data_IF_842188058203
#
_entry.id   IF_842188058203
#
_cell.length_a   1.000
_cell.length_b   1.000
_cell.length_c   1.000
_cell.angle_alpha   90.00
_cell.angle_beta   90.00
_cell.angle_gamma   90.00
#
_symmetry.space_group_name_H-M   'P 1'
#
loop_
_entity.id
_entity.type
_entity.pdbx_description
1 polymer ?
#
# COMPACT_ATOMS: atom_id res chain seq x y z
N UNK A 1 -10.44 -16.27 32.10
CA UNK A 1 -9.26 -16.22 32.81
C UNK A 1 -8.76 -16.65 31.88
N UNK A 2 -8.39 -16.42 32.39
CA UNK A 2 -7.49 -16.53 32.63
C UNK A 2 -7.60 -16.51 31.84
N UNK A 3 -8.20 -16.51 32.01
CA UNK A 3 -6.92 -16.68 32.75
C UNK A 3 -6.61 -16.67 32.07
N UNK A 4 -8.25 -17.05 31.99
CA UNK A 4 -7.24 -16.82 33.00
C UNK A 4 -6.77 -16.78 32.63
N UNK A 5 -6.68 -17.24 32.81
CA UNK A 5 -6.15 -16.76 32.99
C UNK A 5 -5.60 -16.71 33.10
N UNK A 6 -6.02 -17.23 32.98
CA UNK A 6 -5.01 -16.64 33.74
C UNK A 6 -5.13 -16.25 33.83
N UNK A 7 -5.40 -16.23 33.77
CA UNK A 7 -4.63 -16.68 34.30
C UNK A 7 -5.03 -16.67 34.54
N UNK A 8 -5.58 -16.83 34.87
CA UNK A 8 -4.85 -16.68 35.68
C UNK A 8 -4.58 -16.13 35.28
N UNK A 9 -5.00 -16.45 35.84
CA UNK A 9 -4.36 -16.65 36.80
C UNK A 9 -4.25 -16.23 36.68
N UNK A 10 -5.18 -16.63 37.21
CA UNK A 10 -4.80 -16.21 38.03
C UNK A 10 -4.52 -16.06 37.98
N UNK A 11 -4.99 -16.64 38.52
CA UNK A 11 -4.22 -16.42 39.22
C UNK A 11 -4.27 -16.69 39.60
N UNK A 12 -4.54 -16.75 40.23
CA UNK A 12 -3.66 -16.67 40.50
C UNK A 12 -3.50 -16.29 40.82
N UNK A 13 -4.08 -16.48 40.75
CA UNK A 13 -3.76 -16.25 41.70
C UNK A 13 -3.29 -15.93 41.48
N UNK A 14 -3.98 -15.72 41.42
CA UNK A 14 -4.05 -14.99 41.34
C UNK A 14 -3.62 -14.73 40.87
N UNK A 15 -4.09 -14.25 40.91
CA UNK A 15 -3.65 -14.16 40.88
C UNK A 15 -4.00 -14.13 39.90
N UNK A 16 -4.27 -13.75 40.40
CA UNK A 16 -3.85 -13.10 40.20
C UNK A 16 -3.82 -12.83 39.41
N UNK A 17 -4.23 -12.66 39.21
CA UNK A 17 -3.80 -12.37 38.72
C UNK A 17 -3.53 -11.71 38.17
N UNK A 18 -3.15 -12.27 37.96
CA UNK A 18 -2.73 -12.01 37.20
C UNK A 18 -2.27 -11.79 36.17
N UNK A 19 -2.11 -11.43 36.65
CA UNK A 19 -1.45 -11.24 35.60
C UNK A 19 -1.29 -11.48 34.29
N UNK A 20 -1.65 -11.35 34.32
CA UNK A 20 -2.00 -12.27 32.84
C UNK A 20 -1.94 -11.27 31.96
N UNK A 21 -1.55 -10.42 32.11
CA UNK A 21 -1.32 -9.53 30.97
C UNK A 21 -0.64 -9.33 29.90
N UNK A 22 -1.06 -9.78 29.40
CA UNK A 22 0.08 -9.64 28.43
C UNK A 22 0.32 -9.19 27.85
N UNK A 23 0.16 -8.93 27.26
CA UNK A 23 1.13 -8.84 26.32
C UNK A 23 0.26 -9.08 25.11
N UNK A 24 -0.60 -8.11 24.42
CA UNK A 24 -1.14 -7.98 23.17
C UNK A 24 -0.16 -8.28 22.08
N UNK A 25 0.59 -7.44 21.95
CA UNK A 25 1.54 -7.22 20.81
C UNK A 25 2.12 -8.78 20.28
N UNK A 26 1.91 -9.66 21.54
CA UNK A 26 2.69 -11.00 21.23
C UNK A 26 1.19 -11.68 20.33
N UNK A 27 0.20 -10.83 20.69
CA UNK A 27 -0.94 -11.70 20.04
C UNK A 27 -1.08 -11.29 18.60
N UNK A 28 -0.85 -9.66 17.99
CA UNK A 28 -1.00 -9.05 17.14
C UNK A 28 -0.22 -9.58 15.57
N UNK A 29 -0.10 -9.92 14.44
CA UNK A 29 0.65 -9.90 13.78
C UNK A 29 0.88 -8.23 13.57
N UNK A 30 2.92 -8.56 13.40
CA UNK A 30 3.39 -7.34 12.86
C UNK A 30 3.19 -7.15 11.34
N UNK A 31 3.45 -6.04 10.96
CA UNK A 31 3.28 -5.31 10.01
C UNK A 31 4.63 -5.15 9.42
N UNK A 32 4.35 -5.72 7.58
CA UNK A 32 6.14 -6.13 6.82
C UNK A 32 5.99 -4.84 6.26
N UNK A 33 7.20 -4.09 5.96
CA UNK A 33 6.95 -3.01 4.82
C UNK A 33 8.81 -3.14 4.26
N UNK A 34 8.25 -2.78 3.13
CA UNK A 34 10.10 -1.81 2.57
C UNK A 34 9.53 -0.25 2.09
N UNK A 35 10.45 0.43 3.48
CA UNK A 35 9.42 1.99 3.47
C UNK A 35 11.20 2.10 2.69
N UNK A 36 10.93 2.44 1.28
CA UNK A 36 11.78 3.49 0.18
C UNK A 36 10.87 4.16 -1.07
N UNK A 37 11.47 5.11 -1.65
CA UNK A 37 11.03 5.63 -2.84
C UNK A 37 9.81 5.12 -3.78
N UNK A 38 10.09 3.94 -3.77
CA UNK A 38 8.90 2.33 -4.21
C UNK A 38 8.97 1.88 -3.12
N UNK A 39 7.83 2.02 -2.53
CA UNK A 39 7.64 1.24 -1.43
C UNK A 39 6.60 0.61 -1.10
N UNK A 40 6.57 -0.42 -0.10
CA UNK A 40 4.83 -1.45 0.22
C UNK A 40 5.09 -1.28 1.70
N UNK A 41 3.90 -1.36 1.98
CA UNK A 41 3.29 -2.09 3.38
C UNK A 41 2.41 -3.24 3.20
N UNK A 42 2.44 -4.29 4.18
CA UNK A 42 1.35 -5.11 4.38
C UNK A 42 0.79 -5.57 5.97
N UNK A 43 -0.58 -5.48 6.27
CA UNK A 43 -1.15 -5.54 7.59
C UNK A 43 -0.89 -7.43 7.33
N UNK A 44 -0.61 -8.02 8.22
CA UNK A 44 -0.66 -9.18 8.17
C UNK A 44 -1.80 -9.89 8.48
N UNK A 45 -2.70 -8.72 9.73
CA UNK A 45 -3.68 -9.33 10.07
C UNK A 45 -4.66 -9.61 8.95
N UNK A 46 -4.70 -8.91 8.10
CA UNK A 46 -5.85 -8.04 7.23
C UNK A 46 -5.47 -8.92 5.68
N UNK A 47 -4.25 -8.19 5.45
CA UNK A 47 -3.57 -9.35 4.14
C UNK A 47 -3.86 -8.15 3.25
N UNK A 48 -4.23 -6.94 3.92
CA UNK A 48 -3.69 -5.97 3.05
C UNK A 48 -2.67 -5.00 3.14
N UNK A 49 -2.73 -4.94 1.44
CA UNK A 49 -1.15 -4.34 1.01
C UNK A 49 -1.19 -3.29 0.17
N UNK A 50 -0.47 -2.01 0.96
CA UNK A 50 -0.07 -0.94 0.19
C UNK A 50 0.99 -0.24 -0.49
N UNK A 51 1.33 0.04 -1.01
CA UNK A 51 2.11 0.10 -2.34
C UNK A 51 2.19 1.85 -2.77
N UNK A 52 3.27 2.41 -2.68
CA UNK A 52 3.51 3.65 -3.61
C UNK A 52 4.81 3.99 -3.98
N UNK A 53 4.97 4.77 -5.08
CA UNK A 53 6.15 5.31 -5.74
C UNK A 53 6.35 6.60 -6.71
N UNK A 54 7.22 6.87 -7.65
CA UNK A 54 6.73 6.94 -8.14
C UNK A 54 6.93 7.12 -9.97
N UNK A 55 6.43 7.86 -10.92
CA UNK A 55 6.93 7.43 -12.18
C UNK A 55 7.18 9.22 -12.65
N UNK A 56 8.22 9.01 -14.04
CA UNK A 56 8.74 9.87 -14.24
C UNK A 56 8.18 9.67 -15.92
N UNK A 57 7.63 10.71 -15.99
CA UNK A 57 6.60 11.03 -17.92
C UNK A 57 7.73 11.87 -18.36
N UNK A 58 8.07 11.06 -19.52
CA UNK A 58 8.34 11.91 -20.56
C UNK A 58 7.83 12.64 -21.55
N UNK A 59 7.84 13.59 -21.68
CA UNK A 59 7.15 14.14 -22.59
C UNK A 59 6.75 13.57 -23.89
N UNK A 60 5.95 12.98 -24.09
CA UNK A 60 5.05 12.24 -25.36
C UNK A 60 4.85 13.23 -26.59
N UNK A 61 4.79 12.27 -27.48
CA UNK A 61 4.75 12.99 -28.91
C UNK A 61 3.77 13.03 -30.01
N UNK A 62 2.59 12.37 -29.13
CA UNK A 62 1.18 12.44 -29.52
C UNK A 62 0.62 11.67 -28.31
N UNK A 63 -1.06 12.25 -28.33
CA UNK A 63 -1.84 12.06 -27.57
C UNK A 63 -1.85 10.34 -27.36
N UNK A 64 -1.90 9.79 -26.05
CA UNK A 64 -2.49 8.57 -25.84
C UNK A 64 -1.40 7.90 -26.08
N UNK A 65 -0.32 8.23 -25.48
CA UNK A 65 1.18 7.48 -24.88
C UNK A 65 0.93 6.96 -23.73
N UNK A 66 1.69 5.66 -23.50
CA UNK A 66 1.09 4.68 -22.36
C UNK A 66 2.61 4.75 -21.65
N UNK A 67 2.67 4.46 -20.32
CA UNK A 67 3.24 4.60 -19.13
C UNK A 67 2.73 3.45 -18.63
N UNK A 68 4.08 2.61 -18.00
CA UNK A 68 3.39 1.21 -17.41
C UNK A 68 4.09 1.62 -15.93
N UNK A 69 3.42 1.55 -14.36
CA UNK A 69 3.42 1.46 -13.40
C UNK A 69 4.07 0.27 -13.20
N UNK A 70 5.92 -0.16 -12.55
CA UNK A 70 4.91 -1.60 -12.26
C UNK A 70 4.83 -1.53 -10.71
N UNK A 71 4.08 -2.45 -9.87
CA UNK A 71 4.34 -2.31 -8.16
C UNK A 71 5.76 -2.88 -7.71
N UNK A 72 5.73 -2.45 -6.81
CA UNK A 72 6.96 -3.02 -6.08
C UNK A 72 6.94 -4.63 -5.86
N UNK A 73 5.62 -4.80 -5.61
CA UNK A 73 5.79 -6.62 -5.41
C UNK A 73 4.18 -6.85 -5.89
N UNK A 74 3.72 -7.87 -6.27
CA UNK A 74 2.66 -8.46 -6.89
C UNK A 74 1.16 -8.50 -5.86
N UNK A 75 0.06 -8.21 -6.18
CA UNK A 75 -0.65 -8.13 -4.96
C UNK A 75 -1.06 -9.48 -4.88
N UNK A 76 -1.31 -10.76 -4.49
CA UNK A 76 -1.78 -11.67 -4.43
C UNK A 76 -3.00 -12.42 -4.88
N UNK A 77 -4.17 -11.11 -4.76
CA UNK A 77 -5.30 -11.46 -4.92
C UNK A 77 -5.92 -10.34 -6.18
N UNK A 78 -6.19 -9.28 -5.49
CA UNK A 78 -6.59 -8.07 -6.33
C UNK A 78 -5.91 -6.98 -6.35
N UNK A 79 -5.95 -6.22 -7.51
CA UNK A 79 -5.15 -4.59 -7.49
C UNK A 79 -6.81 -3.54 -7.23
N UNK A 80 -7.42 -3.00 -5.28
CA UNK A 80 -8.26 -2.59 -5.87
C UNK A 80 -8.53 -1.25 -6.15
N UNK A 81 -7.69 -0.33 -5.55
CA UNK A 81 -8.06 1.05 -6.43
C UNK A 81 -6.33 1.50 -6.53
N UNK A 82 -6.02 2.41 -7.23
CA UNK A 82 -4.68 2.89 -7.84
C UNK A 82 -4.97 4.23 -8.05
N UNK A 83 -4.16 4.92 -7.46
CA UNK A 83 -4.67 6.93 -7.86
C UNK A 83 -3.01 7.83 -8.08
N UNK A 84 -3.03 8.55 -9.05
CA UNK A 84 -2.06 9.32 -9.26
C UNK A 84 -2.09 10.57 -8.88
N UNK A 85 -0.95 11.35 -9.05
CA UNK A 85 -1.17 12.72 -8.24
C UNK A 85 0.10 13.47 -9.07
N UNK A 86 -0.22 14.27 -10.04
CA UNK A 86 0.98 15.03 -10.46
C UNK A 86 1.59 15.91 -9.59
N UNK A 87 3.26 16.22 -9.85
CA UNK A 87 3.74 17.29 -9.15
C UNK A 87 4.64 18.23 -10.35
N UNK A 88 4.22 19.14 -9.76
CA UNK A 88 4.44 20.69 -10.34
C UNK A 88 3.99 21.57 -11.33
N UNK A 89 3.99 21.88 -12.29
CA UNK A 89 3.20 23.02 -12.77
C UNK A 89 1.87 22.62 -13.20
N UNK A 90 0.84 23.32 -12.92
CA UNK A 90 -0.25 22.54 -13.62
C UNK A 90 -0.57 22.23 -15.26
N UNK A 91 -0.13 23.24 -15.98
CA UNK A 91 0.24 23.45 -16.98
C UNK A 91 0.69 22.27 -17.66
N UNK A 92 1.46 21.47 -16.95
CA UNK A 92 2.44 20.10 -18.11
C UNK A 92 1.15 18.83 -17.68
N UNK A 93 -0.01 18.98 -17.20
CA UNK A 93 -0.85 17.94 -16.87
C UNK A 93 -2.31 18.30 -17.33
N UNK A 94 -2.45 18.17 -18.66
CA UNK A 94 -3.21 18.69 -19.16
C UNK A 94 -4.04 17.68 -19.74
N UNK A 95 -3.18 16.18 -19.50
CA UNK A 95 -4.67 14.89 -19.31
C UNK A 95 -3.78 13.24 -19.79
N UNK A 96 -4.32 13.03 -18.37
CA UNK A 96 -3.86 11.58 -17.85
C UNK A 96 -5.50 10.84 -17.40
N UNK A 97 -4.98 9.19 -17.60
CA UNK A 97 -6.09 8.25 -17.25
C UNK A 97 -5.36 6.95 -17.28
N UNK A 98 -5.54 6.24 -15.83
CA UNK A 98 -5.36 5.14 -15.41
C UNK A 98 -6.17 3.80 -16.07
N UNK A 99 -5.26 2.43 -16.70
CA UNK A 99 -6.42 1.12 -16.95
C UNK A 99 -6.82 0.53 -15.65
N UNK A 100 -7.52 -0.07 -15.81
CA UNK A 100 -8.14 -0.99 -14.81
C UNK A 100 -6.66 -1.73 -14.27
N UNK A 101 -6.47 -1.79 -12.93
CA UNK A 101 -4.99 -1.96 -12.31
C UNK A 101 -5.14 -4.10 -12.35
N UNK A 102 -3.17 -4.40 -12.98
CA UNK A 102 -3.67 -5.60 -12.73
C UNK A 102 -2.72 -5.64 -11.53
N UNK A 103 -2.57 -7.15 -11.28
CA UNK A 103 -1.83 -7.47 -9.76
C UNK A 103 -0.15 -6.95 -9.78
N UNK A 104 0.33 -6.65 -11.23
CA UNK A 104 1.66 -6.20 -11.28
C UNK A 104 1.66 -4.63 -11.80
N UNK A 105 0.99 -4.13 -12.30
CA UNK A 105 0.95 -3.11 -13.24
C UNK A 105 -0.16 -2.39 -13.20
N UNK A 106 -0.39 -1.08 -13.28
CA UNK A 106 -1.43 0.11 -13.64
C UNK A 106 -1.00 0.53 -14.99
N UNK A 107 -1.66 0.35 -15.79
CA UNK A 107 -1.16 1.66 -17.35
C UNK A 107 -1.38 2.91 -17.17
N UNK A 108 -0.29 4.19 -17.31
CA UNK A 108 -0.61 5.22 -17.40
C UNK A 108 -0.63 5.58 -18.82
N UNK A 109 -2.23 6.34 -19.30
CA UNK A 109 -2.33 7.02 -20.34
C UNK A 109 -2.09 8.34 -20.46
N UNK A 110 -1.47 9.20 -21.66
CA UNK A 110 -1.10 10.39 -21.07
C UNK A 110 -1.59 11.20 -22.73
N UNK A 111 -1.96 12.84 -22.39
CA UNK A 111 -2.06 13.40 -23.29
C UNK A 111 -0.57 13.81 -23.94
N UNK A 112 -0.20 14.58 -25.19
CA UNK A 112 0.99 14.82 -25.77
C UNK A 112 1.44 16.02 -24.92
N UNK A 113 0.77 16.82 -24.13
CA UNK A 113 1.35 17.94 -23.08
C UNK A 113 1.02 17.70 -21.90
N UNK A 114 1.08 16.20 -21.63
CA UNK A 114 1.43 15.47 -20.63
C UNK A 114 2.81 15.16 -20.18
N UNK A 115 3.31 15.92 -19.05
CA UNK A 115 5.07 15.26 -18.44
C UNK A 115 5.25 15.49 -17.11
N UNK A 116 6.37 14.90 -16.74
CA UNK A 116 6.52 15.05 -15.66
C UNK A 116 6.54 13.92 -14.71
N UNK A 117 6.61 14.30 -13.18
CA UNK A 117 6.82 13.33 -12.47
C UNK A 117 5.25 13.18 -11.38
N UNK A 118 4.34 11.93 -11.65
CA UNK A 118 3.41 11.46 -10.67
C UNK A 118 3.62 10.78 -9.88
N UNK A 119 3.29 10.53 -8.45
CA UNK A 119 3.13 10.13 -7.44
C UNK A 119 1.60 8.92 -7.27
N UNK A 120 2.18 7.77 -7.12
CA UNK A 120 1.12 6.62 -7.03
C UNK A 120 1.09 6.12 -5.93
N UNK A 121 -0.28 5.71 -5.47
CA UNK A 121 -0.78 4.50 -4.73
C UNK A 121 -1.62 3.90 -5.06
N UNK A 122 -1.08 2.06 -4.80
CA UNK A 122 -1.91 1.47 -4.74
C UNK A 122 -2.20 0.66 -3.98
N UNK A 123 -3.67 0.27 -3.58
CA UNK A 123 -4.31 -0.40 -2.42
C UNK A 123 -5.16 -1.92 -2.92
N UNK A 124 -4.55 -3.00 -2.26
CA UNK A 124 -4.80 -4.55 -2.60
C UNK A 124 -5.02 -5.17 -1.64
N UNK A 125 -4.78 -6.44 -1.73
CA UNK A 125 -4.54 -7.61 -1.39
C UNK A 125 -4.57 -8.90 -1.61
#
# INVERSE_FOLDING_TARGET
MFYGTDCTCVVSGSIKSYEWRFNYTSIRRPSTAKLDVNGWERDEATGRIRQWGQKQVVRPTSDGDTHTIYFPIAFPSAALNVIVSPVGSPGNFTGYALSEPLLKSVILTVSKDTYGLFYWEAIGY
#
